data_IF_538437097525
#
_entry.id   IF_538437097525
#
_cell.length_a   1.000
_cell.length_b   1.000
_cell.length_c   1.000
_cell.angle_alpha   90.00
_cell.angle_beta   90.00
_cell.angle_gamma   90.00
#
_symmetry.space_group_name_H-M   'P 1'
#
loop_
_entity.id
_entity.type
_entity.pdbx_description
1 polymer ?
#
# COMPACT_ATOMS: atom_id res chain seq x y z
N UNK A 1 28.73 13.65 5.57
CA UNK A 1 28.95 13.44 6.10
C UNK A 1 28.98 12.14 6.11
N UNK A 2 29.11 11.25 6.56
CA UNK A 2 29.18 10.36 6.35
C UNK A 2 28.86 9.17 7.00
N UNK A 3 27.24 9.38 7.49
CA UNK A 3 26.67 8.49 8.11
C UNK A 3 26.70 7.17 7.85
N UNK A 4 26.69 7.03 6.34
CA UNK A 4 26.34 5.83 5.40
C UNK A 4 27.62 4.58 5.98
N UNK A 5 28.72 5.31 6.05
CA UNK A 5 29.70 4.53 6.86
C UNK A 5 30.01 3.63 7.97
N UNK A 6 28.55 4.28 8.95
CA UNK A 6 28.54 3.39 10.12
C UNK A 6 27.67 2.31 10.43
N UNK A 7 27.99 0.94 10.28
CA UNK A 7 27.00 -0.12 10.42
C UNK A 7 25.88 -0.01 11.00
N UNK A 8 25.43 0.88 12.26
CA UNK A 8 24.31 0.79 13.26
C UNK A 8 23.70 2.15 12.23
N UNK A 9 23.64 2.87 11.59
CA UNK A 9 23.08 3.93 11.04
C UNK A 9 22.62 3.20 9.55
N UNK A 10 21.12 3.53 9.78
CA UNK A 10 20.31 3.21 8.81
C UNK A 10 19.76 4.77 7.64
N UNK A 11 20.16 4.67 6.81
CA UNK A 11 19.63 6.08 6.23
C UNK A 11 18.57 6.15 6.05
N UNK A 12 18.02 7.12 5.07
CA UNK A 12 16.67 7.53 4.76
C UNK A 12 15.69 6.39 4.08
N UNK A 13 16.74 6.24 2.63
CA UNK A 13 16.71 5.20 1.90
C UNK A 13 16.21 3.95 1.90
N UNK A 14 17.54 3.52 2.77
CA UNK A 14 17.52 2.13 3.46
C UNK A 14 16.32 1.69 4.42
N UNK A 15 16.27 2.91 5.13
CA UNK A 15 15.00 2.51 6.18
C UNK A 15 13.53 2.46 5.22
N UNK A 16 13.50 3.03 4.47
CA UNK A 16 12.34 3.15 3.26
C UNK A 16 12.00 1.62 2.46
N UNK A 17 12.98 1.18 1.87
CA UNK A 17 13.63 0.10 1.69
C UNK A 17 13.03 -1.32 2.48
N UNK A 18 13.79 -1.24 3.40
CA UNK A 18 13.73 -2.17 5.02
C UNK A 18 12.06 -2.47 5.44
N UNK A 19 11.53 -1.05 4.93
CA UNK A 19 9.85 -1.14 5.62
C UNK A 19 9.06 -1.48 4.91
N UNK A 20 9.64 -1.07 3.49
CA UNK A 20 8.72 -1.96 2.25
C UNK A 20 9.01 -3.32 1.75
N UNK A 21 10.27 -3.80 2.24
CA UNK A 21 10.54 -5.41 1.71
C UNK A 21 9.59 -6.00 3.27
N UNK A 22 9.55 -5.66 4.26
CA UNK A 22 8.55 -6.43 5.28
C UNK A 22 7.26 -6.03 4.89
N UNK A 23 6.46 -4.88 4.41
CA UNK A 23 5.09 -4.79 4.47
C UNK A 23 5.38 -5.99 3.05
N UNK A 24 5.87 -5.95 1.97
CA UNK A 24 5.51 -7.16 0.78
C UNK A 24 6.07 -8.63 1.50
N UNK A 25 6.45 -9.24 2.88
CA UNK A 25 6.85 -10.52 2.53
C UNK A 25 5.62 -10.64 3.57
N UNK A 26 4.93 -9.79 4.39
CA UNK A 26 3.67 -9.87 5.03
C UNK A 26 2.39 -9.90 4.49
N UNK A 27 2.61 -8.81 3.31
CA UNK A 27 1.14 -9.12 2.40
C UNK A 27 1.45 -9.12 1.10
N UNK A 28 2.39 -10.61 0.62
CA UNK A 28 2.62 -10.87 -0.39
C UNK A 28 1.58 -11.61 -1.42
N UNK A 29 0.74 -12.16 -0.86
CA UNK A 29 -0.74 -12.22 -1.26
C UNK A 29 -1.63 -11.31 -1.62
N UNK A 30 -1.81 -10.41 -1.02
CA UNK A 30 -2.62 -9.01 -1.80
C UNK A 30 -1.94 -8.49 -2.69
N UNK A 31 -0.56 -7.97 -2.38
CA UNK A 31 0.21 -7.53 -3.73
C UNK A 31 0.19 -8.01 -4.70
N UNK A 32 -0.08 -9.62 -4.70
CA UNK A 32 0.32 -10.24 -6.05
C UNK A 32 -1.30 -10.05 -6.85
N UNK A 33 -2.32 -10.24 -5.77
CA UNK A 33 -3.25 -10.09 -6.52
C UNK A 33 -3.48 -8.04 -7.13
N UNK A 34 -2.89 -6.96 -6.18
CA UNK A 34 -2.73 -5.85 -6.65
C UNK A 34 -1.76 -6.25 -8.10
N UNK A 35 -0.90 -7.05 -8.88
CA UNK A 35 -0.22 -6.72 -9.50
C UNK A 35 -0.84 -7.36 -11.00
N UNK A 36 -1.68 -8.76 -10.52
CA UNK A 36 -2.93 -9.29 -11.42
C UNK A 36 -3.59 -7.85 -11.77
N UNK A 37 -4.26 -7.52 -10.76
CA UNK A 37 -5.04 -6.21 -11.63
C UNK A 37 -4.45 -5.24 -11.91
N UNK A 38 -3.34 -4.76 -12.04
CA UNK A 38 -2.40 -3.71 -12.52
C UNK A 38 -1.93 -4.31 -13.79
N UNK A 39 -1.32 -5.22 -14.10
CA UNK A 39 -1.55 -6.02 -15.49
C UNK A 39 -2.88 -5.71 -16.37
N UNK A 40 -4.06 -6.19 -15.31
CA UNK A 40 -5.01 -6.46 -16.30
C UNK A 40 -5.67 -5.00 -16.85
N UNK A 41 -5.35 -4.35 -16.16
CA UNK A 41 -6.18 -2.91 -16.22
C UNK A 41 -5.40 -2.43 -17.41
N UNK A 42 -3.88 -2.32 -17.14
CA UNK A 42 -2.60 -1.57 -18.23
C UNK A 42 -3.27 -2.26 -19.58
N UNK A 43 -3.33 -3.42 -19.30
CA UNK A 43 -3.99 -4.41 -21.02
C UNK A 43 -5.52 -3.61 -21.54
N UNK A 44 -6.31 -3.60 -20.47
CA UNK A 44 -7.39 -2.22 -21.19
C UNK A 44 -6.82 -1.42 -21.30
N UNK A 45 -5.71 -0.74 -21.43
CA UNK A 45 -6.14 0.85 -21.03
C UNK A 45 -6.65 1.99 -19.95
N UNK A 46 -6.78 1.04 -18.70
CA UNK A 46 -6.74 1.98 -17.57
C UNK A 46 -5.87 1.89 -17.00
N UNK A 47 -5.94 3.63 -16.19
CA UNK A 47 -4.92 4.16 -15.63
C UNK A 47 -5.44 3.99 -14.17
N UNK A 48 -6.13 3.61 -13.52
CA UNK A 48 -6.50 3.56 -12.03
C UNK A 48 -7.15 1.45 -11.77
N UNK A 49 -6.30 1.68 -10.21
CA UNK A 49 -7.31 0.20 -9.33
C UNK A 49 -8.06 0.59 -8.28
N UNK A 50 -8.69 0.30 -7.62
CA UNK A 50 -8.81 0.00 -6.50
C UNK A 50 -9.27 -0.58 -5.33
N UNK A 51 -8.90 -0.51 -4.77
CA UNK A 51 -8.66 -2.06 -3.24
C UNK A 51 -9.53 -1.52 -2.06
N UNK A 52 -10.17 -2.18 -1.37
CA UNK A 52 -11.08 -1.92 -0.21
C UNK A 52 -11.23 -2.76 0.47
N UNK A 53 -10.69 -2.81 1.69
CA UNK A 53 -10.33 -3.46 3.09
C UNK A 53 -10.78 -2.76 4.19
N UNK A 54 -11.35 -3.60 5.29
CA UNK A 54 -12.33 -2.93 6.86
C UNK A 54 -10.89 -3.23 7.86
N UNK A 55 -9.85 -3.76 7.40
CA UNK A 55 -8.86 -3.64 8.29
C UNK A 55 -7.91 -2.15 7.97
N UNK A 56 -7.79 -1.69 9.13
CA UNK A 56 -6.83 -0.28 9.26
C UNK A 56 -5.53 -0.62 9.09
N UNK A 57 -4.77 -1.31 9.42
CA UNK A 57 -3.72 -1.66 9.53
C UNK A 57 -2.88 -2.17 7.81
N UNK A 58 -3.99 -2.84 7.56
CA UNK A 58 -3.44 -3.21 5.98
C UNK A 58 -3.64 -1.84 5.19
N UNK A 59 -4.34 -1.54 5.58
CA UNK A 59 -4.95 -0.14 4.95
C UNK A 59 -3.66 0.86 4.94
N UNK A 60 -3.24 0.87 6.01
CA UNK A 60 -1.82 2.01 6.26
C UNK A 60 -0.43 1.11 5.73
N UNK A 61 -0.28 0.10 6.07
CA UNK A 61 0.91 -0.80 5.31
C UNK A 61 0.67 -0.50 3.72
N UNK A 62 -0.54 -0.75 2.98
CA UNK A 62 -0.35 -0.71 1.98
C UNK A 62 -0.32 0.53 0.94
N UNK A 63 -0.74 1.98 2.00
CA UNK A 63 -0.79 2.75 1.13
C UNK A 63 0.83 3.12 1.18
N UNK A 64 1.33 2.78 2.51
CA UNK A 64 2.96 3.21 2.28
C UNK A 64 3.13 2.93 1.37
N UNK A 65 3.37 1.44 0.99
CA UNK A 65 4.40 0.48 0.13
C UNK A 65 4.16 1.40 -1.44
N UNK A 66 2.53 0.98 -1.60
CA UNK A 66 2.63 1.76 -3.13
C UNK A 66 3.07 3.39 -3.01
N UNK A 67 3.11 4.01 -2.26
CA UNK A 67 3.11 5.57 -2.18
C UNK A 67 5.00 5.17 -2.86
N UNK A 68 5.44 4.64 -1.96
CA UNK A 68 7.44 4.56 -1.97
C UNK A 68 7.54 4.43 -3.05
N UNK A 69 6.15 3.50 -3.41
CA UNK A 69 7.16 2.18 -5.03
C UNK A 69 6.92 3.45 -6.42
N UNK A 70 6.13 4.59 -5.94
CA UNK A 70 5.53 5.28 -6.98
C UNK A 70 4.11 5.81 -7.80
N UNK A 71 3.62 5.16 -6.99
CA UNK A 71 1.96 5.29 -7.43
C UNK A 71 1.59 6.72 -6.84
N UNK A 72 0.67 7.11 -7.46
CA UNK A 72 0.10 8.20 -7.40
C UNK A 72 -1.21 7.74 -6.12
N UNK A 73 -1.57 7.67 -5.51
CA UNK A 73 -2.59 6.63 -4.58
C UNK A 73 -3.68 7.76 -3.62
N UNK A 74 -4.98 7.89 -3.98
CA UNK A 74 -5.89 8.19 -3.52
C UNK A 74 -5.97 7.23 -1.96
N UNK A 75 -6.98 7.94 -0.96
CA UNK A 75 -7.10 6.88 -0.15
C UNK A 75 -9.26 7.79 0.39
N UNK A 76 -10.01 7.18 0.32
CA UNK A 76 -11.16 7.70 1.29
C UNK A 76 -11.79 5.93 2.25
N UNK A 77 -12.57 7.02 2.99
CA UNK A 77 -12.84 5.94 3.93
C UNK A 77 -14.21 6.21 4.03
N UNK A 78 -15.16 4.46 4.42
CA UNK A 78 -16.67 4.59 4.15
C UNK A 78 -17.15 4.00 5.49
N UNK A 79 -17.72 5.10 6.64
CA UNK A 79 -18.47 4.34 7.43
C UNK A 79 -19.29 3.62 6.96
N UNK A 80 -19.67 2.60 7.83
CA UNK A 80 -20.72 1.32 7.71
C UNK A 80 -21.70 1.45 8.93
N UNK A 81 -22.35 0.32 9.14
CA UNK A 81 -23.23 0.05 9.80
C UNK A 81 -24.21 -1.35 9.65
N UNK A 82 -23.92 -1.82 10.88
CA UNK A 82 -24.01 -3.68 10.66
C UNK A 82 -24.64 -3.94 11.40
N UNK A 83 -26.16 -4.49 12.25
CA UNK A 83 -26.42 -5.01 12.95
C UNK A 83 -26.15 -4.67 14.59
N UNK A 84 -26.31 -2.96 14.47
CA UNK A 84 -25.98 -2.16 15.27
C UNK A 84 -24.39 -1.68 15.96
N UNK A 85 -23.48 -2.59 14.82
CA UNK A 85 -22.24 -2.35 14.74
C UNK A 85 -21.61 -1.19 13.49
N UNK A 86 -20.66 -0.22 14.29
CA UNK A 86 -19.93 0.15 13.24
C UNK A 86 -18.72 0.30 12.61
N UNK A 87 -18.74 0.29 11.41
CA UNK A 87 -17.06 -0.29 11.15
C UNK A 87 -16.86 0.48 10.05
N UNK A 88 -15.36 0.57 9.43
CA UNK A 88 -15.47 1.64 8.20
C UNK A 88 -14.84 0.53 7.06
N UNK A 89 -14.86 1.12 5.96
CA UNK A 89 -14.23 0.43 4.99
C UNK A 89 -13.06 1.65 4.54
N UNK A 90 -12.24 0.86 4.18
CA UNK A 90 -10.82 1.91 3.65
C UNK A 90 -10.23 1.55 2.26
N UNK A 91 -10.69 2.47 1.70
CA UNK A 91 -10.56 2.07 -0.39
C UNK A 91 -9.06 2.80 -0.64
N UNK A 92 -7.94 2.46 -1.04
CA UNK A 92 -7.23 2.61 -2.06
C UNK A 92 -7.38 3.04 -3.09
N UNK A 93 -7.62 3.39 -3.75
CA UNK A 93 -6.80 3.90 -5.19
C UNK A 93 -5.56 4.41 -5.58
N UNK A 94 -5.20 3.60 -6.83
CA UNK A 94 -3.73 3.26 -7.70
C UNK A 94 -3.76 4.01 -8.59
N UNK A 95 -3.47 5.38 -8.96
CA UNK A 95 -3.46 5.81 -10.09
C UNK A 95 -1.86 6.16 -10.99
N UNK A 96 -2.02 6.15 -12.22
CA UNK A 96 -0.54 6.04 -13.12
C UNK A 96 -0.73 6.64 -14.32
#
# INVERSE_FOLDING_TARGET
>A
MEQKDKPWVVNYPEAVNRTCNAIYEEYKTVIELFNKKLCDACSKKKHEITYRTDNETTFHDLYYFYTNVGFKVDVDEEPKYKNGIEYTIYKIKLMW
#
